data_IF_690714865037
#
_entry.id   IF_690714865037
#
_cell.length_a   1.000
_cell.length_b   1.000
_cell.length_c   1.000
_cell.angle_alpha   90.00
_cell.angle_beta   90.00
_cell.angle_gamma   90.00
#
_symmetry.space_group_name_H-M   'P 1'
#
loop_
_entity.id
_entity.type
_entity.pdbx_description
1 polymer ?
#
# COMPACT_ATOMS: atom_id res chain seq x y z
N UNK A 1 -11.05 3.08 21.53
CA UNK A 1 -10.92 1.78 21.76
C UNK A 1 -10.99 1.07 20.80
N UNK A 2 -10.29 0.74 19.59
CA UNK A 2 -10.78 0.10 18.50
C UNK A 2 -9.83 -1.01 18.84
N UNK A 3 -10.05 -1.95 18.45
CA UNK A 3 -9.73 -3.43 18.65
C UNK A 3 -9.35 -3.67 17.41
N UNK A 4 -7.84 -4.28 17.52
CA UNK A 4 -7.09 -5.00 16.44
C UNK A 4 -7.76 -5.70 15.85
N UNK A 5 -8.84 -6.38 16.50
CA UNK A 5 -9.86 -7.59 15.20
C UNK A 5 -10.51 -6.45 14.07
N UNK A 6 -10.81 -5.25 14.06
CA UNK A 6 -11.49 -4.45 13.52
C UNK A 6 -10.23 -3.83 12.30
N UNK A 7 -8.85 -3.64 12.93
CA UNK A 7 -8.04 -3.08 11.66
C UNK A 7 -7.78 -4.48 11.19
N UNK A 8 -8.09 -5.76 11.63
CA UNK A 8 -7.71 -6.85 10.93
C UNK A 8 -8.87 -6.86 10.20
N UNK A 9 -10.07 -6.91 9.92
CA UNK A 9 -11.12 -6.53 9.01
C UNK A 9 -11.49 -5.97 8.19
N UNK A 10 -10.89 -4.36 8.14
CA UNK A 10 -10.57 -3.05 7.57
C UNK A 10 -9.65 -4.26 6.19
N UNK A 11 -8.02 -4.79 6.33
CA UNK A 11 -7.20 -5.37 5.19
C UNK A 11 -7.90 -6.34 4.54
N UNK A 12 -8.64 -6.95 5.56
CA UNK A 12 -9.60 -8.30 4.95
C UNK A 12 -10.55 -8.02 4.20
N UNK A 13 -11.63 -6.79 4.02
CA UNK A 13 -12.82 -6.71 3.67
C UNK A 13 -12.85 -5.54 2.41
N UNK A 14 -11.95 -5.20 1.88
CA UNK A 14 -11.77 -4.51 0.59
C UNK A 14 -11.66 -6.00 -0.14
N UNK A 15 -12.24 -5.56 -0.83
CA UNK A 15 -12.51 -6.59 -3.09
C UNK A 15 -11.02 -6.71 -3.17
N UNK A 16 -10.53 -7.76 -3.95
CA UNK A 16 -9.12 -8.41 -4.10
C UNK A 16 -8.94 -7.52 -5.01
N UNK A 17 -9.68 -6.87 -6.12
CA UNK A 17 -9.32 -5.55 -6.80
C UNK A 17 -8.67 -4.20 -6.13
N UNK A 18 -8.62 -4.56 -4.83
CA UNK A 18 -8.27 -2.34 -4.16
C UNK A 18 -7.02 -2.71 -3.53
N UNK A 19 -6.44 -3.94 -3.22
CA UNK A 19 -5.05 -3.77 -2.30
C UNK A 19 -4.21 -5.22 -2.74
N UNK A 20 -3.27 -4.87 -3.61
CA UNK A 20 -2.21 -5.80 -3.64
C UNK A 20 -1.75 -5.28 -2.63
N UNK A 21 -1.72 -6.57 -0.93
CA UNK A 21 -0.58 -6.57 -0.45
C UNK A 21 0.19 -7.79 -0.59
N UNK A 22 1.40 -7.26 -1.09
CA UNK A 22 2.76 -7.49 -1.73
C UNK A 22 3.17 -8.41 -0.50
N UNK A 23 2.71 -9.48 0.60
CA UNK A 23 3.11 -10.36 1.22
C UNK A 23 4.04 -11.30 0.55
N UNK A 24 5.42 -11.08 0.14
CA UNK A 24 6.02 -11.90 -0.05
C UNK A 24 7.47 -11.60 0.54
N UNK A 25 7.36 -12.75 1.36
CA UNK A 25 8.76 -12.84 2.82
C UNK A 25 8.48 -13.66 3.76
N UNK A 26 8.78 -15.53 3.48
CA UNK A 26 8.58 -16.10 4.91
C UNK A 26 8.82 -15.30 6.39
N UNK A 27 8.33 -14.51 6.97
CA UNK A 27 7.99 -14.91 8.20
C UNK A 27 6.62 -14.56 8.64
N UNK A 28 6.15 -15.86 9.34
CA UNK A 28 4.93 -16.78 9.53
C UNK A 28 4.83 -16.04 11.10
N UNK A 29 5.02 -14.86 11.53
CA UNK A 29 5.68 -14.76 12.86
C UNK A 29 5.08 -13.55 13.23
N UNK A 30 5.18 -12.61 11.86
CA UNK A 30 4.72 -11.37 11.97
C UNK A 30 2.86 -10.83 11.59
N UNK A 31 1.93 -10.64 12.25
CA UNK A 31 1.02 -10.25 12.01
C UNK A 31 0.27 -9.08 10.93
N UNK A 32 1.76 -8.18 10.73
CA UNK A 32 1.58 -7.63 9.66
C UNK A 32 2.35 -7.38 8.70
N UNK A 33 1.40 -6.85 7.23
CA UNK A 33 2.33 -6.55 6.16
C UNK A 33 3.83 -5.75 6.20
N UNK A 34 4.97 -6.13 5.17
CA UNK A 34 5.57 -5.54 5.33
C UNK A 34 5.62 -4.36 4.52
N UNK A 35 4.96 -4.17 3.63
CA UNK A 35 4.18 -2.98 2.83
C UNK A 35 3.01 -2.83 2.20
N UNK A 36 2.50 -1.89 1.84
CA UNK A 36 1.17 -2.05 1.21
C UNK A 36 1.52 -1.32 -0.24
N UNK A 37 0.89 -1.75 -1.72
CA UNK A 37 0.30 -1.28 -2.64
C UNK A 37 -0.76 -1.05 -2.93
N UNK A 38 -1.19 0.24 -2.78
CA UNK A 38 -2.63 0.68 -2.88
C UNK A 38 -2.10 1.68 -3.97
N UNK A 39 -4.28 0.88 -4.84
CA UNK A 39 -4.30 2.05 -5.97
C UNK A 39 -5.08 3.35 -6.19
N UNK A 40 -5.18 3.93 -6.39
CA UNK A 40 -5.83 5.67 -5.77
C UNK A 40 -7.65 5.63 -6.40
N UNK A 41 -7.16 5.22 -8.04
CA UNK A 41 -8.56 4.76 -8.43
C UNK A 41 -9.16 3.58 -8.65
N UNK A 42 -10.08 3.36 -7.81
CA UNK A 42 -10.23 2.08 -7.70
C UNK A 42 -12.12 1.96 -7.75
N UNK A 43 -12.70 0.90 -8.26
CA UNK A 43 -14.49 1.12 -7.71
C UNK A 43 -14.54 1.05 -6.64
N UNK A 44 -15.47 2.32 -6.36
CA UNK A 44 -16.14 2.15 -4.80
C UNK A 44 -15.43 2.05 -3.98
N UNK A 45 -14.35 2.38 -3.68
CA UNK A 45 -13.54 3.12 -2.67
C UNK A 45 -13.00 4.14 -3.19
N UNK A 46 -12.47 5.43 -2.67
CA UNK A 46 -11.53 6.04 -2.90
C UNK A 46 -9.49 5.86 -2.47
N UNK A 47 -9.05 5.66 -2.70
CA UNK A 47 -7.33 5.05 -2.60
C UNK A 47 -7.22 6.20 -1.37
N UNK A 48 -7.34 7.32 -1.58
CA UNK A 48 -6.80 8.09 -0.54
C UNK A 48 -7.45 8.18 0.75
N UNK A 49 -8.62 7.43 0.72
CA UNK A 49 -9.36 7.22 2.08
C UNK A 49 -9.03 6.43 2.91
N UNK A 50 -8.60 5.35 1.78
CA UNK A 50 -7.81 4.10 1.95
C UNK A 50 -6.50 4.47 2.89
N UNK A 51 -5.86 5.22 2.62
CA UNK A 51 -4.30 6.15 2.76
C UNK A 51 -4.87 6.91 3.93
N UNK A 52 -5.62 7.59 4.39
CA UNK A 52 -5.62 8.27 5.51
C UNK A 52 -6.56 7.33 6.73
N UNK A 53 -7.33 6.38 6.39
CA UNK A 53 -7.32 5.41 7.15
C UNK A 53 -6.41 4.52 8.05
N UNK A 54 -5.42 4.19 6.86
CA UNK A 54 -4.65 3.63 7.42
C UNK A 54 -3.47 4.19 8.03
N UNK A 55 -2.98 5.54 7.46
CA UNK A 55 -1.90 6.30 8.17
C UNK A 55 -2.92 7.65 9.39
N UNK A 56 -4.13 7.12 10.09
CA UNK A 56 -4.67 7.65 11.00
C UNK A 56 -5.06 6.07 11.97
N UNK A 57 -4.24 5.04 11.51
CA UNK A 57 -4.78 4.31 12.53
C UNK A 57 -2.96 3.93 13.48
N UNK A 58 -3.02 3.91 14.82
CA UNK A 58 -1.95 3.87 15.34
C UNK A 58 -0.93 2.51 15.05
N UNK A 59 -1.96 1.60 14.54
CA UNK A 59 -1.70 -0.14 14.44
C UNK A 59 -0.99 -0.20 13.05
N UNK A 60 -1.35 0.91 12.44
CA UNK A 60 -1.24 0.71 10.40
C UNK A 60 -0.54 1.70 10.22
N UNK A 61 -0.46 2.91 10.87
CA UNK A 61 0.76 4.04 10.32
C UNK A 61 2.03 3.76 10.16
N UNK A 62 2.34 2.88 10.90
CA UNK A 62 4.33 2.51 10.66
C UNK A 62 4.37 1.41 9.53
N UNK A 63 3.62 1.19 8.62
CA UNK A 63 3.46 0.03 7.58
C UNK A 63 3.92 0.98 6.58
N UNK A 64 4.51 0.67 5.48
CA UNK A 64 4.85 1.65 4.42
C UNK A 64 4.19 1.14 3.19
N UNK A 65 3.11 2.66 2.76
CA UNK A 65 2.43 2.39 1.33
C UNK A 65 3.32 3.12 0.00
N UNK A 66 2.90 2.74 -0.77
CA UNK A 66 3.44 2.96 -1.98
C UNK A 66 1.73 2.55 -2.95
N UNK A 67 1.81 4.15 -3.15
CA UNK A 67 0.63 4.13 -4.30
C UNK A 67 1.24 3.75 -5.57
N UNK A 68 0.75 2.83 -6.24
CA UNK A 68 0.81 2.30 -7.84
C UNK A 68 -0.62 2.59 -8.27
N UNK A 69 -0.46 3.87 -9.20
CA UNK A 69 -1.86 4.12 -9.72
C UNK A 69 -1.83 4.52 -11.21
N UNK A 70 -2.46 4.41 -12.00
CA UNK A 70 -2.88 4.97 -13.27
C UNK A 70 -3.01 6.62 -13.83
N UNK A 71 -3.01 7.27 -12.20
CA UNK A 71 -3.18 8.86 -12.21
C UNK A 71 -2.00 9.64 -11.66
N UNK A 72 -1.96 10.47 -12.86
CA UNK A 72 -0.30 10.65 -13.12
C UNK A 72 -0.52 12.85 -12.82
N UNK A 73 -1.91 12.73 -11.93
CA UNK A 73 -1.94 14.10 -11.68
C UNK A 73 -1.12 14.88 -10.54
N UNK A 74 -0.73 15.70 -10.70
CA UNK A 74 0.01 16.65 -9.72
C UNK A 74 -0.59 16.62 -8.26
N UNK A 75 -1.92 17.27 -8.47
CA UNK A 75 -2.69 17.24 -7.35
C UNK A 75 -2.57 15.81 -6.71
N UNK A 76 -3.23 15.17 -7.18
CA UNK A 76 -2.66 13.56 -6.30
C UNK A 76 -1.58 12.93 -5.91
N UNK A 77 -0.98 13.19 -6.62
CA UNK A 77 0.36 12.71 -5.91
C UNK A 77 0.79 14.02 -5.07
N UNK A 78 0.45 15.16 -5.00
CA UNK A 78 1.18 16.24 -3.56
C UNK A 78 0.13 15.77 -2.62
N UNK A 79 -1.22 15.53 -2.29
CA UNK A 79 -2.08 15.01 -1.66
C UNK A 79 -1.61 13.47 -1.25
N UNK A 80 -1.24 12.69 -1.83
CA UNK A 80 -0.62 11.20 -1.06
C UNK A 80 0.19 11.45 -0.21
N UNK A 81 1.26 12.12 -1.01
CA UNK A 81 2.48 13.08 0.02
C UNK A 81 2.46 13.29 1.42
N UNK A 82 1.16 14.00 1.28
CA UNK A 82 0.93 15.18 2.54
C UNK A 82 0.13 14.06 3.59
N UNK A 83 -0.05 12.88 2.98
CA UNK A 83 -1.28 11.68 4.09
C UNK A 83 0.20 10.58 4.21
N UNK A 84 1.78 11.07 4.12
CA UNK A 84 2.52 10.28 4.86
C UNK A 84 2.60 8.93 3.91
N UNK A 85 2.65 8.62 2.56
CA UNK A 85 2.97 7.72 1.48
C UNK A 85 4.39 7.89 1.61
N UNK A 86 4.94 6.73 1.26
CA UNK A 86 6.16 6.30 1.03
C UNK A 86 7.01 6.87 -0.16
N UNK A 87 5.86 6.39 -1.11
CA UNK A 87 6.10 6.16 -2.47
C UNK A 87 5.49 6.60 -3.55
N UNK A 88 5.43 6.89 -4.89
CA UNK A 88 4.33 6.90 -5.60
C UNK A 88 4.94 7.01 -6.36
N UNK A 89 4.13 6.43 -7.74
CA UNK A 89 4.26 5.37 -8.64
C UNK A 89 2.90 5.56 -10.11
N UNK A 90 3.19 5.61 -11.26
CA UNK A 90 2.50 5.73 -12.10
C UNK A 90 2.24 4.24 -12.70
N UNK A 91 0.96 3.31 -13.24
CA UNK A 91 1.50 2.15 -13.34
C UNK A 91 1.51 1.95 -14.81
N UNK A 92 3.08 0.93 -14.97
CA UNK A 92 3.13 1.12 -16.56
C UNK A 92 1.75 0.39 -17.70
N UNK A 93 1.25 1.11 -18.71
CA UNK A 93 0.61 0.28 -19.32
C UNK A 93 0.46 -0.69 -19.91
N UNK A 94 2.13 -0.90 -20.14
CA UNK A 94 2.46 -2.31 -20.76
C UNK A 94 2.93 -3.65 -19.31
N UNK A 95 1.75 -4.72 -19.67
CA UNK A 95 1.89 -5.58 -18.79
C UNK A 95 3.19 -6.20 -18.47
N UNK A 96 4.33 -6.54 -19.43
CA UNK A 96 5.75 -6.76 -19.01
C UNK A 96 6.35 -5.88 -18.16
N UNK A 97 5.90 -4.25 -18.15
CA UNK A 97 6.44 -3.72 -17.38
C UNK A 97 6.20 -3.22 -16.18
N UNK A 98 4.89 -3.58 -16.15
CA UNK A 98 3.95 -3.76 -14.60
C UNK A 98 4.91 -4.95 -13.83
N UNK A 99 4.79 -6.18 -14.52
CA UNK A 99 5.70 -7.14 -13.77
C UNK A 99 7.29 -6.75 -13.61
N UNK A 100 7.66 -6.30 -14.09
CA UNK A 100 9.45 -5.73 -13.87
C UNK A 100 8.90 -4.56 -12.58
N UNK A 101 8.25 -3.38 -12.66
CA UNK A 101 8.03 -2.74 -11.61
C UNK A 101 7.77 -3.28 -10.65
N UNK A 102 6.64 -4.15 -10.34
CA UNK A 102 6.39 -4.89 -8.87
C UNK A 102 7.56 -6.08 -8.56
N UNK A 103 8.17 -6.23 -9.20
CA UNK A 103 9.27 -7.82 -8.84
C UNK A 103 10.37 -6.09 -8.16
N UNK A 104 10.76 -5.02 -9.23
CA UNK A 104 11.87 -4.25 -8.38
C UNK A 104 10.99 -3.43 -6.88
N UNK A 105 9.87 -3.15 -6.95
CA UNK A 105 9.21 -3.11 -5.59
C UNK A 105 9.68 -4.06 -4.74
N UNK A 106 8.98 -5.23 -5.01
CA UNK A 106 9.27 -6.10 -3.64
C UNK A 106 11.18 -6.66 -3.30
N UNK A 107 11.51 -6.51 -4.60
CA UNK A 107 12.85 -6.61 -3.68
C UNK A 107 13.35 -5.36 -2.83
N UNK A 108 13.08 -3.92 -3.28
CA UNK A 108 13.09 -2.90 -2.26
C UNK A 108 12.47 -3.13 -1.19
N UNK A 109 11.60 -3.22 -1.14
CA UNK A 109 10.37 -3.30 0.18
C UNK A 109 10.60 -4.70 0.90
N UNK A 110 10.60 -5.95 0.25
CA UNK A 110 11.16 -7.13 1.31
C UNK A 110 12.24 -7.45 1.50
N UNK A 111 13.89 -6.97 0.86
CA UNK A 111 14.96 -7.35 0.87
C UNK A 111 15.92 -6.16 1.66
N UNK A 112 15.71 -5.27 0.78
CA UNK A 112 16.98 -4.11 0.84
C UNK A 112 16.46 -3.47 1.60
N UNK A 113 14.97 -2.73 1.88
CA UNK A 113 14.24 -1.57 3.10
C UNK A 113 14.69 -2.51 4.32
N UNK A 114 14.76 -2.07 5.17
CA UNK A 114 14.63 -2.19 6.62
C UNK A 114 13.63 -1.15 7.44
N UNK A 115 12.84 -2.02 7.66
CA UNK A 115 11.14 -1.52 8.23
C UNK A 115 11.38 -1.61 9.50
N UNK A 116 10.64 -0.23 10.33
CA UNK A 116 10.70 0.08 11.80
C UNK A 116 10.78 -0.82 12.70
N UNK A 117 11.53 -1.13 13.78
CA UNK A 117 11.47 -2.32 14.92
C UNK A 117 9.67 -2.27 15.43
#
# INVERSE_FOLDING_TARGET
>A
MFDTAYSRKLIIGFSLAALLIVAFGARIATEFPLFVLLDLKMPKVEGLEVLRTVKGDDSLKMIPVVMLTSSSEERDIVESYKLDVNSYMVKPVEFEKLAITVAEIGQYWCILNKSVP
#
